data_IF_260473916180
#
_entry.id   IF_260473916180
#
_cell.length_a   1.000
_cell.length_b   1.000
_cell.length_c   1.000
_cell.angle_alpha   90.00
_cell.angle_beta   90.00
_cell.angle_gamma   90.00
#
_symmetry.space_group_name_H-M   'P 1'
#
loop_
_entity.id
_entity.type
_entity.pdbx_description
1 polymer ?
#
# COMPACT_ATOMS: atom_id res chain seq x y z
N UNK A 1 6.28 -10.84 -8.55
CA UNK A 1 6.79 -11.36 -7.35
C UNK A 1 5.44 -10.68 -6.13
N UNK A 2 5.41 -11.88 -5.02
CA UNK A 2 4.39 -11.38 -4.04
C UNK A 2 4.38 -11.03 -2.68
N UNK A 3 3.90 -9.74 -2.41
CA UNK A 3 3.79 -8.74 -1.26
C UNK A 3 3.53 -9.43 0.17
N UNK A 4 2.65 -10.21 -0.57
CA UNK A 4 1.97 -11.20 0.99
C UNK A 4 1.41 -12.80 0.64
N UNK A 5 2.08 -13.89 1.84
CA UNK A 5 1.80 -15.14 1.46
C UNK A 5 0.22 -15.35 1.67
N UNK A 6 -0.12 -16.38 1.37
CA UNK A 6 -1.33 -16.78 0.77
C UNK A 6 -1.89 -17.25 2.65
N UNK A 7 -1.13 -17.71 3.34
CA UNK A 7 -1.61 -17.72 4.96
C UNK A 7 -1.48 -16.48 5.50
N UNK A 8 -0.89 -15.24 4.75
CA UNK A 8 -0.92 -14.06 5.48
C UNK A 8 -2.76 -13.53 5.46
N UNK A 9 -2.99 -14.09 4.46
CA UNK A 9 -4.40 -13.68 3.67
C UNK A 9 -5.79 -14.58 4.63
N UNK A 10 -5.18 -15.44 4.13
CA UNK A 10 -6.20 -16.79 5.51
C UNK A 10 -6.04 -15.91 7.16
N UNK A 11 -4.95 -16.16 7.91
CA UNK A 11 -4.91 -15.25 8.66
C UNK A 11 -6.24 -13.81 9.53
N UNK A 12 -6.09 -13.41 7.90
CA UNK A 12 -7.50 -12.07 8.15
C UNK A 12 -8.78 -12.31 7.62
N UNK A 13 -8.68 -13.77 6.89
CA UNK A 13 -9.94 -14.22 6.83
C UNK A 13 -10.65 -15.61 8.14
N UNK A 14 -9.71 -15.72 8.72
CA UNK A 14 -9.87 -16.89 9.83
C UNK A 14 -10.05 -18.19 8.99
N UNK A 15 -9.24 -18.17 7.71
CA UNK A 15 -9.55 -19.42 7.22
C UNK A 15 -8.31 -20.48 7.79
N UNK A 16 -8.17 -22.06 8.03
CA UNK A 16 -7.20 -22.66 8.42
C UNK A 16 -6.74 -22.56 6.77
N UNK A 17 -5.48 -22.92 7.78
CA UNK A 17 -3.77 -23.01 6.87
C UNK A 17 -4.02 -24.21 5.68
N UNK A 18 -4.78 -25.27 5.82
CA UNK A 18 -5.04 -26.12 5.27
C UNK A 18 -6.13 -26.12 4.07
N UNK A 19 -6.85 -25.11 4.36
CA UNK A 19 -8.07 -25.00 3.28
C UNK A 19 -7.22 -24.61 1.99
N UNK A 20 -7.32 -24.96 1.25
CA UNK A 20 -7.11 -24.71 -0.46
C UNK A 20 -8.15 -24.68 -1.23
N UNK A 21 -9.58 -24.57 -0.38
CA UNK A 21 -10.38 -24.42 -1.75
C UNK A 21 -10.56 -23.24 -2.10
N UNK A 22 -10.21 -21.87 -1.54
CA UNK A 22 -9.98 -20.63 -1.97
C UNK A 22 -8.58 -19.84 -2.70
N UNK A 23 -7.48 -20.54 -2.48
CA UNK A 23 -6.14 -20.52 -2.74
C UNK A 23 -5.77 -20.06 -4.07
N UNK A 24 -6.82 -20.24 -5.33
CA UNK A 24 -6.46 -20.17 -6.45
C UNK A 24 -7.19 -18.50 -6.42
N UNK A 25 -8.77 -18.19 -6.00
CA UNK A 25 -9.14 -17.10 -5.35
C UNK A 25 -8.41 -16.32 -5.43
N UNK A 26 -7.94 -16.56 -4.01
CA UNK A 26 -6.83 -15.28 -3.07
C UNK A 26 -5.92 -15.03 -3.70
N UNK A 27 -4.89 -15.77 -4.05
CA UNK A 27 -3.88 -15.61 -5.15
C UNK A 27 -4.21 -14.68 -6.41
N UNK A 28 -5.51 -14.99 -7.02
CA UNK A 28 -5.46 -14.22 -7.93
C UNK A 28 -5.87 -12.38 -7.42
N UNK A 29 -6.71 -12.53 -6.50
CA UNK A 29 -7.10 -11.13 -6.14
C UNK A 29 -5.77 -10.43 -5.41
N UNK A 30 -5.09 -10.91 -4.74
CA UNK A 30 -3.25 -11.02 -4.30
C UNK A 30 -2.82 -10.18 -5.06
N UNK A 31 -2.72 -11.26 -6.30
CA UNK A 31 -1.47 -10.36 -8.00
C UNK A 31 -2.65 -9.20 -7.86
N UNK A 32 -3.78 -8.61 -8.18
CA UNK A 32 -3.97 -7.71 -8.27
C UNK A 32 -4.20 -6.40 -7.27
N UNK A 33 -3.88 -6.95 -6.07
CA UNK A 33 -3.51 -5.86 -4.74
C UNK A 33 -1.85 -5.24 -5.41
N UNK A 34 -1.04 -6.50 -5.20
CA UNK A 34 0.20 -5.90 -5.63
C UNK A 34 0.17 -5.33 -6.52
N UNK A 35 -0.26 -5.55 -8.07
CA UNK A 35 -0.54 -4.14 -9.13
C UNK A 35 -0.48 -3.14 -8.78
N UNK A 36 -1.74 -2.32 -7.75
CA UNK A 36 -2.25 -1.30 -7.39
C UNK A 36 -1.31 -0.74 -6.38
N UNK A 37 -0.96 -1.79 -5.30
CA UNK A 37 0.45 -1.32 -4.28
C UNK A 37 1.62 -0.62 -4.95
N UNK A 38 2.09 -1.47 -6.27
CA UNK A 38 3.31 -1.27 -7.23
C UNK A 38 3.11 0.31 -7.91
N UNK A 39 1.71 0.49 -8.54
CA UNK A 39 1.19 1.42 -9.10
C UNK A 39 1.32 2.75 -8.08
N UNK A 40 1.02 2.39 -6.65
CA UNK A 40 1.08 3.52 -5.63
C UNK A 40 2.57 4.10 -5.31
N UNK A 41 3.00 3.15 -5.32
CA UNK A 41 4.54 3.08 -4.88
C UNK A 41 5.69 3.48 -5.70
N UNK A 42 5.10 3.48 -7.31
CA UNK A 42 5.80 3.48 -8.53
C UNK A 42 6.45 5.02 -8.90
N UNK A 43 6.10 5.93 -7.74
CA UNK A 43 6.32 7.46 -7.96
C UNK A 43 7.56 7.88 -6.94
N UNK A 44 7.74 6.59 -6.01
CA UNK A 44 8.36 6.65 -4.88
C UNK A 44 9.46 6.20 -4.42
N UNK A 45 9.56 4.98 -5.06
CA UNK A 45 10.60 3.65 -5.01
C UNK A 45 10.43 3.07 -6.44
N UNK A 46 11.81 2.09 -6.96
CA UNK A 46 11.17 1.08 -8.00
C UNK A 46 10.20 -0.24 -7.55
N UNK A 47 10.02 -0.43 -8.52
CA UNK A 47 8.58 -1.16 -8.34
C UNK A 47 9.15 -2.54 -9.33
N UNK A 48 8.50 -3.70 -8.79
CA UNK A 48 8.29 -4.03 -7.61
C UNK A 48 9.28 -4.79 -6.83
N UNK A 49 8.91 -4.20 -5.00
CA UNK A 49 9.82 -3.48 -4.37
C UNK A 49 11.04 -5.11 -4.20
N UNK A 50 11.92 -4.87 -3.86
CA UNK A 50 12.68 -6.43 -3.81
C UNK A 50 12.80 -6.50 -2.29
N UNK A 51 12.55 -5.88 -1.41
CA UNK A 51 12.74 -6.29 -0.01
C UNK A 51 11.29 -5.65 0.28
N UNK A 52 10.50 -6.15 1.03
CA UNK A 52 9.03 -6.18 1.01
C UNK A 52 8.70 -5.75 2.58
N UNK A 53 8.90 -4.43 3.37
CA UNK A 53 8.18 -4.30 4.07
C UNK A 53 7.07 -5.01 5.03
N UNK A 54 7.18 -5.26 6.24
CA UNK A 54 6.01 -6.13 6.80
C UNK A 54 5.33 -5.28 6.86
N UNK A 55 5.11 -3.71 6.88
CA UNK A 55 3.68 -3.54 7.14
C UNK A 55 2.81 -3.57 5.78
N UNK A 56 3.75 -2.90 4.45
CA UNK A 56 3.01 -3.40 2.95
C UNK A 56 3.06 -5.00 2.97
N UNK A 57 3.47 -5.88 3.41
CA UNK A 57 2.61 -7.51 3.20
C UNK A 57 1.58 -7.66 4.38
N UNK A 58 1.21 -6.62 5.66
CA UNK A 58 -0.15 -6.57 6.03
C UNK A 58 -1.20 -6.17 5.16
N UNK A 59 -0.61 -4.89 4.69
CA UNK A 59 -1.17 -4.31 4.02
C UNK A 59 -2.18 -4.84 2.61
N UNK A 60 -1.20 -5.68 2.44
CA UNK A 60 -1.43 -6.19 0.90
C UNK A 60 -2.38 -7.39 0.76
N UNK A 61 -2.29 -8.25 2.80
CA UNK A 61 -2.91 -9.00 3.33
C UNK A 61 -4.41 -9.08 3.25
N UNK A 62 -4.65 -7.55 4.00
CA UNK A 62 -5.69 -7.25 4.87
C UNK A 62 -6.62 -6.75 3.36
N UNK A 63 -6.10 -5.88 2.46
CA UNK A 63 -6.58 -5.56 1.16
C UNK A 63 -7.08 -7.04 0.59
N UNK A 64 -6.36 -7.70 0.57
CA UNK A 64 -6.95 -9.07 -0.52
C UNK A 64 -7.65 -9.54 0.46
N UNK A 65 -7.77 -9.73 1.82
CA UNK A 65 -8.97 -10.03 2.50
C UNK A 65 -10.01 -9.21 2.59
N UNK A 66 -10.68 -8.38 2.30
CA UNK A 66 -11.11 -7.45 2.10
C UNK A 66 -12.15 -7.36 0.50
N UNK A 67 -11.40 -7.40 -0.21
CA UNK A 67 -11.88 -7.83 -1.67
C UNK A 67 -12.34 -9.26 -1.81
N UNK A 68 -11.70 -10.26 -1.34
CA UNK A 68 -12.33 -11.66 -1.04
C UNK A 68 -13.54 -11.33 -0.24
N UNK A 69 -13.74 -10.88 1.02
CA UNK A 69 -15.27 -10.71 1.65
C UNK A 69 -16.57 -9.79 0.51
N UNK A 70 -15.89 -9.03 -0.15
CA UNK A 70 -16.56 -8.32 -1.28
C UNK A 70 -17.16 -9.19 -2.18
N UNK A 71 -16.40 -9.71 -2.53
CA UNK A 71 -16.74 -10.16 -4.01
C UNK A 71 -18.31 -11.97 -3.04
N UNK A 72 -17.72 -12.20 -1.75
CA UNK A 72 -18.62 -13.14 -1.17
C UNK A 72 -19.85 -12.65 -0.52
N UNK A 73 -19.44 -11.05 -0.36
CA UNK A 73 -21.08 -10.57 0.08
C UNK A 73 -22.05 -10.06 -1.21
N UNK A 74 -21.32 -10.59 -2.50
CA UNK A 74 -22.46 -9.96 -3.49
C UNK A 74 -22.01 -8.49 -3.60
N UNK A 75 -21.34 -7.75 -2.83
CA UNK A 75 -21.59 -6.16 -2.71
C UNK A 75 -21.06 -6.04 -3.97
N UNK A 76 -21.54 -4.95 -4.52
CA UNK A 76 -21.01 -4.07 -5.85
C UNK A 76 -20.11 -3.38 -5.33
N UNK A 77 -19.13 -3.62 -6.35
CA UNK A 77 -17.67 -3.16 -6.67
C UNK A 77 -17.34 -1.89 -6.48
N UNK A 78 -18.71 -0.81 -6.42
CA UNK A 78 -18.66 0.87 -5.73
C UNK A 78 -18.79 0.71 -4.60
N UNK A 79 -18.97 -0.28 -3.72
CA UNK A 79 -19.16 -0.62 -2.36
C UNK A 79 -17.89 -1.21 -1.39
N UNK A 80 -16.72 -0.11 -1.68
CA UNK A 80 -15.40 -0.66 -1.12
C UNK A 80 -15.68 -1.05 0.53
N UNK A 81 -14.97 -2.36 0.91
CA UNK A 81 -15.66 -2.72 2.27
C UNK A 81 -14.25 -1.98 3.24
N UNK A 82 -14.87 -2.29 4.30
CA UNK A 82 -13.64 -1.34 5.45
C UNK A 82 -12.37 -1.81 5.15
N UNK A 83 -12.31 -2.78 5.38
CA UNK A 83 -10.63 -3.31 5.12
C UNK A 83 -10.30 -2.86 4.11
N UNK A 84 -10.87 -2.92 2.95
CA UNK A 84 -10.26 -2.24 1.33
C UNK A 84 -9.72 -0.80 2.25
N UNK A 85 -10.61 -0.01 2.54
CA UNK A 85 -10.98 1.36 3.01
C UNK A 85 -9.07 1.61 4.11
N UNK A 86 -9.54 0.58 4.64
CA UNK A 86 -8.28 1.15 5.71
C UNK A 86 -7.11 0.57 5.27
N UNK A 87 -6.81 -0.40 4.25
CA UNK A 87 -5.82 -1.06 3.79
C UNK A 87 -5.07 0.02 3.09
N UNK A 88 -6.15 1.53 1.88
CA UNK A 88 -5.71 2.18 1.37
C UNK A 88 -5.03 3.36 2.53
N UNK A 89 -5.57 3.32 3.33
CA UNK A 89 -5.32 4.53 4.15
C UNK A 89 -3.61 4.35 4.80
N UNK A 90 -3.69 2.87 5.18
CA UNK A 90 -2.67 2.50 5.86
C UNK A 90 -1.44 2.50 4.77
N UNK A 91 -1.32 2.39 3.64
CA UNK A 91 -0.80 2.32 2.30
C UNK A 91 -0.06 4.29 2.54
N UNK A 92 -1.03 4.89 2.33
CA UNK A 92 -1.11 6.31 1.83
C UNK A 92 -0.34 6.76 3.11
N UNK A 93 -0.31 6.75 4.38
CA UNK A 93 0.06 6.94 6.19
C UNK A 93 1.74 5.87 5.96
N UNK A 94 1.99 5.20 5.33
CA UNK A 94 3.22 4.02 5.17
C UNK A 94 4.13 5.20 4.12
N UNK A 95 3.50 5.19 2.80
CA UNK A 95 4.21 6.79 1.87
C UNK A 95 4.77 7.55 2.53
N UNK A 96 3.72 8.42 3.11
CA UNK A 96 3.84 9.93 4.16
C UNK A 96 4.92 9.27 4.62
N UNK A 97 5.15 8.72 5.84
CA UNK A 97 6.32 8.42 6.75
C UNK A 97 7.58 8.42 6.18
N UNK A 98 7.55 7.28 4.94
CA UNK A 98 8.80 6.47 4.56
C UNK A 98 9.56 7.36 3.27
N UNK A 99 8.43 8.09 2.48
CA UNK A 99 8.83 8.87 1.43
C UNK A 99 8.39 10.45 0.99
N UNK A 100 8.10 10.50 1.87
CA UNK A 100 7.87 11.89 2.06
C UNK A 100 7.99 12.81 3.20
N UNK A 101 8.47 12.64 4.20
CA UNK A 101 8.91 13.22 5.28
C UNK A 101 10.29 13.81 4.71
N UNK A 102 11.37 13.73 3.77
CA UNK A 102 12.27 13.99 3.50
C UNK A 102 11.84 15.15 2.29
N UNK A 103 10.28 15.51 1.47
CA UNK A 103 10.61 16.53 0.75
C UNK A 103 9.98 17.85 1.03
N UNK A 104 9.40 17.61 2.17
CA UNK A 104 9.22 18.44 3.54
C UNK A 104 10.93 19.56 4.22
N UNK A 105 11.54 18.97 4.15
CA UNK A 105 12.57 19.67 4.40
C UNK A 105 13.59 20.31 3.46
N UNK A 106 13.44 19.70 2.31
CA UNK A 106 14.48 20.08 1.55
C UNK A 106 13.86 21.18 0.08
N UNK A 107 12.87 21.56 0.45
CA UNK A 107 12.59 23.01 -0.25
C UNK A 107 13.04 24.32 0.67
N UNK A 108 14.01 24.23 1.22
CA UNK A 108 14.33 25.68 1.44
C UNK A 108 15.31 25.99 0.90
N UNK A 109 14.85 26.37 -0.30
CA UNK A 109 15.48 27.03 -1.74
C UNK A 109 15.87 28.39 -0.82
N UNK A 110 17.10 28.84 -0.58
CA UNK A 110 17.37 30.18 -0.20
C UNK A 110 17.28 30.94 -0.99
N UNK A 111 16.11 31.85 -0.83
CA UNK A 111 15.71 33.12 -1.73
C UNK A 111 17.30 33.72 -1.05
N UNK A 112 18.10 34.14 -2.07
CA UNK A 112 19.16 34.94 -1.91
C UNK A 112 18.54 36.82 -1.45
N UNK A 113 18.38 36.92 -0.19
CA UNK A 113 18.12 38.43 -0.08
C UNK A 113 19.74 38.85 -0.41
N UNK A 114 19.14 39.05 -1.67
CA UNK A 114 20.26 40.24 -2.30
C UNK A 114 19.85 41.72 -1.79
N UNK A 115 20.39 42.33 -0.51
CA UNK A 115 20.23 43.30 0.40
C UNK A 115 21.31 44.33 -0.20
N UNK A 116 20.94 45.29 -0.58
CA UNK A 116 22.13 46.50 -0.78
C UNK A 116 23.48 47.13 -0.25
N UNK A 117 24.60 46.40 -0.13
CA UNK A 117 25.65 47.28 0.89
C UNK A 117 25.72 48.35 0.38
N UNK A 118 25.18 49.39 0.70
CA UNK A 118 25.72 50.83 1.02
C UNK A 118 26.87 51.34 -0.30
N UNK A 119 26.47 52.51 -0.73
CA UNK A 119 27.82 53.46 -1.13
C UNK A 119 27.41 54.97 -0.36
N UNK A 120 28.38 55.45 0.21
CA UNK A 120 28.35 56.77 0.58
C UNK A 120 28.66 57.52 -0.62
#
# INVERSE_FOLDING_TARGET
>A
MRYCSLNDVKVWLNLSPSDTQYDLEIQQIASNVESQIDEALKPYTPTPLKEVPEEIRWISAEWTAGIFRQKRAGLDESKEQPFVVEAKERLKAFIRSNFTAGIAASTGVAIGEGDWSTAK
#
